data_IF_659311462096
#
_entry.id   IF_659311462096
#
_cell.length_a   1.000
_cell.length_b   1.000
_cell.length_c   1.000
_cell.angle_alpha   90.00
_cell.angle_beta   90.00
_cell.angle_gamma   90.00
#
_symmetry.space_group_name_H-M   'P 1'
#
loop_
_entity.id
_entity.type
_entity.pdbx_description
1 polymer ?
#
# COMPACT_ATOMS: atom_id res chain seq x y z
N UNK A 1 6.04 -3.36 -11.64
CA UNK A 1 5.50 -1.93 -11.76
C UNK A 1 4.27 -1.87 -11.46
N UNK A 2 3.72 -0.79 -11.00
CA UNK A 2 2.70 -0.49 -10.96
C UNK A 2 1.72 1.11 -11.41
N UNK A 3 0.82 1.42 -12.15
CA UNK A 3 0.16 2.57 -12.87
C UNK A 3 -0.67 3.18 -11.78
N UNK A 4 -0.84 4.43 -11.22
CA UNK A 4 -1.98 4.71 -10.96
C UNK A 4 -2.20 6.47 -11.10
N UNK A 5 -3.37 6.89 -11.42
CA UNK A 5 -3.92 8.27 -11.49
C UNK A 5 -4.48 8.81 -10.20
N UNK A 6 -4.27 10.09 -9.79
CA UNK A 6 -4.31 10.93 -9.08
C UNK A 6 -4.90 12.26 -9.37
N UNK A 7 -5.93 13.13 -8.80
CA UNK A 7 -6.04 14.14 -8.78
C UNK A 7 -5.16 15.18 -8.11
N UNK A 8 -4.72 16.37 -8.33
CA UNK A 8 -4.22 17.64 -7.61
C UNK A 8 -4.61 18.84 -8.61
N UNK A 9 -5.27 19.88 -7.45
CA UNK A 9 -5.27 21.40 -7.92
C UNK A 9 -6.21 21.02 -9.15
N UNK A 10 -6.82 20.26 -10.02
CA UNK A 10 -7.56 20.04 -11.08
C UNK A 10 -7.26 19.43 -12.15
N UNK A 11 -5.91 18.81 -11.62
CA UNK A 11 -5.35 18.05 -12.72
C UNK A 11 -5.06 16.85 -12.30
N UNK A 12 -5.19 16.05 -13.81
CA UNK A 12 -5.77 14.48 -13.52
C UNK A 12 -3.71 13.88 -13.84
N UNK A 13 -3.14 13.86 -12.93
CA UNK A 13 -1.77 12.96 -13.12
C UNK A 13 -1.96 11.49 -13.50
N UNK A 14 -0.92 10.65 -14.35
CA UNK A 14 -0.80 8.93 -13.94
C UNK A 14 1.01 8.98 -13.23
N UNK A 15 0.73 8.54 -12.76
CA UNK A 15 2.21 7.69 -12.12
C UNK A 15 2.61 6.39 -12.61
N UNK A 16 4.34 6.23 -12.73
CA UNK A 16 4.60 4.90 -12.40
C UNK A 16 5.13 4.53 -11.19
N UNK A 17 5.20 3.54 -10.33
CA UNK A 17 5.23 2.75 -9.29
C UNK A 17 5.99 1.54 -9.29
N UNK A 18 7.09 1.85 -9.16
CA UNK A 18 8.11 0.40 -8.87
C UNK A 18 8.42 0.05 -7.52
N UNK A 19 7.96 -1.14 -7.47
CA UNK A 19 8.18 -2.27 -6.20
C UNK A 19 9.12 -2.63 -5.82
N UNK A 20 9.89 -3.14 -4.57
CA UNK A 20 10.93 -3.72 -4.35
C UNK A 20 10.61 -4.34 -2.77
N UNK A 21 10.71 -5.75 -2.96
CA UNK A 21 10.32 -6.60 -1.62
C UNK A 21 11.44 -6.25 -0.57
N UNK A 22 11.08 -6.16 0.44
CA UNK A 22 12.22 -5.39 1.83
C UNK A 22 11.84 -6.50 2.73
N UNK A 23 12.41 -6.94 3.75
CA UNK A 23 12.17 -8.21 4.71
C UNK A 23 12.44 -6.83 6.31
N UNK A 24 11.72 -7.16 6.83
CA UNK A 24 11.41 -6.02 8.16
C UNK A 24 10.55 -6.88 9.79
N UNK A 25 11.54 -6.87 10.44
CA UNK A 25 11.31 -7.72 11.71
C UNK A 25 9.93 -7.73 12.60
N UNK A 26 8.81 -6.46 11.45
CA UNK A 26 7.14 -6.10 12.11
C UNK A 26 7.58 -5.25 12.89
N UNK A 27 8.37 -5.80 14.36
CA UNK A 27 7.66 -5.09 15.77
C UNK A 27 9.17 -3.99 16.04
N UNK A 28 9.88 -3.91 15.31
CA UNK A 28 11.25 -3.18 15.91
C UNK A 28 10.37 -1.56 15.57
N UNK A 29 9.66 -1.30 14.79
CA UNK A 29 9.03 0.47 14.29
C UNK A 29 7.56 0.60 14.49
N UNK A 30 6.73 1.01 15.64
CA UNK A 30 5.13 1.66 15.56
C UNK A 30 5.25 2.40 14.42
N UNK A 31 4.16 2.02 13.45
CA UNK A 31 3.71 3.01 12.49
C UNK A 31 3.27 4.28 13.36
N UNK A 32 3.43 5.48 12.68
CA UNK A 32 2.58 6.92 12.91
C UNK A 32 1.54 7.50 11.56
N UNK A 33 0.09 7.32 12.04
CA UNK A 33 -0.69 7.61 10.77
C UNK A 33 -0.42 9.25 10.40
N UNK A 34 -0.37 9.37 9.19
CA UNK A 34 -0.10 10.77 8.60
C UNK A 34 -1.69 11.43 8.40
N UNK A 35 -2.33 11.64 9.82
CA UNK A 35 -3.42 12.05 9.54
C UNK A 35 -3.52 13.73 8.68
N UNK A 36 -2.64 14.44 8.07
CA UNK A 36 -2.65 15.35 7.22
C UNK A 36 -3.07 14.67 5.78
N UNK A 37 -2.73 13.56 5.15
CA UNK A 37 -3.07 13.06 4.39
C UNK A 37 -4.09 11.78 4.04
N UNK A 38 -4.88 12.03 5.96
CA UNK A 38 -5.89 11.23 5.70
C UNK A 38 -5.91 9.81 6.31
N UNK A 39 -4.54 9.79 6.54
CA UNK A 39 -4.53 8.31 7.05
C UNK A 39 -4.62 8.14 8.43
N UNK A 40 -5.48 7.28 8.66
CA UNK A 40 -5.64 7.26 9.98
C UNK A 40 -5.65 6.43 11.16
N UNK A 41 -4.65 5.22 10.38
CA UNK A 41 -4.38 4.16 10.97
C UNK A 41 -3.05 3.17 10.67
N UNK A 42 -2.31 2.41 11.28
CA UNK A 42 -0.86 1.84 10.42
C UNK A 42 -0.49 0.89 11.10
N UNK A 43 -0.73 -0.75 10.38
CA UNK A 43 -0.62 -1.48 11.44
C UNK A 43 0.64 -2.67 10.44
N UNK A 44 1.57 -3.48 10.97
CA UNK A 44 2.05 -4.15 10.35
C UNK A 44 0.90 -5.72 10.13
N UNK A 45 0.87 -6.03 8.76
CA UNK A 45 0.05 -7.78 8.83
C UNK A 45 1.19 -8.33 8.45
N UNK A 46 1.43 -9.97 9.28
CA UNK A 46 1.86 -11.30 8.49
C UNK A 46 0.89 -11.86 7.43
N UNK A 47 1.54 -12.79 6.59
CA UNK A 47 0.87 -13.31 5.86
C UNK A 47 0.68 -14.70 6.41
N UNK A 48 -0.71 -15.06 6.39
CA UNK A 48 -1.61 -14.74 5.30
C UNK A 48 -2.32 -13.60 5.80
N UNK A 49 -3.03 -12.92 4.81
CA UNK A 49 -3.12 -11.39 5.15
C UNK A 49 -4.36 -12.11 5.30
N UNK A 50 -5.34 -10.98 5.82
CA UNK A 50 -6.74 -10.39 5.73
C UNK A 50 -7.27 -10.41 4.74
N UNK A 51 -8.60 -11.14 4.35
CA UNK A 51 -9.32 -11.11 3.22
C UNK A 51 -9.82 -10.19 3.39
N UNK A 52 -10.35 -9.30 4.12
CA UNK A 52 -10.63 -8.06 4.57
C UNK A 52 -10.22 -7.26 4.17
N UNK A 53 -8.65 -6.67 4.29
CA UNK A 53 -7.58 -6.31 3.86
C UNK A 53 -7.48 -6.17 2.59
N UNK A 54 -7.29 -7.48 2.02
CA UNK A 54 -6.92 -7.54 0.52
C UNK A 54 -8.21 -7.20 -1.02
N UNK A 55 -9.60 -7.64 -0.40
CA UNK A 55 -10.72 -7.12 -0.76
C UNK A 55 -11.07 -5.94 -0.76
N UNK A 56 -10.65 -5.08 0.14
CA UNK A 56 -10.73 -3.75 0.04
C UNK A 56 -9.33 -2.38 -0.51
N UNK A 57 -8.58 -3.60 -0.62
CA UNK A 57 -7.27 -2.63 -1.65
C UNK A 57 -7.32 -2.59 -2.94
N UNK A 58 -6.52 -1.60 -3.52
CA UNK A 58 -6.33 -1.27 -4.89
C UNK A 58 -6.10 -2.99 -5.39
N UNK A 59 -6.69 -3.39 -6.87
CA UNK A 59 -6.05 -4.77 -7.31
C UNK A 59 -4.82 -4.43 -7.84
N UNK A 60 -4.11 -3.25 -8.67
CA UNK A 60 -2.54 -3.13 -8.30
C UNK A 60 -1.96 -3.46 -7.96
N UNK A 61 -2.58 -3.29 -6.06
CA UNK A 61 -1.40 -3.87 -5.45
C UNK A 61 -1.66 -5.28 -4.98
N UNK A 62 -2.74 -6.07 -5.11
CA UNK A 62 -2.64 -7.57 -5.31
C UNK A 62 -2.18 -8.17 -6.31
N UNK A 63 -1.89 -7.20 -7.57
CA UNK A 63 -1.01 -8.01 -8.52
C UNK A 63 0.31 -7.68 -8.09
N UNK A 64 0.79 -6.68 -7.11
CA UNK A 64 2.24 -7.47 -6.62
C UNK A 64 1.97 -7.85 -5.62
N UNK A 65 1.75 -7.97 -4.76
CA UNK A 65 1.37 -9.30 -3.96
C UNK A 65 2.04 -10.65 -4.84
N UNK A 66 0.69 -10.85 -5.29
CA UNK A 66 0.58 -11.93 -5.95
C UNK A 66 1.97 -12.81 -6.85
N UNK A 67 2.72 -11.37 -7.28
CA UNK A 67 3.90 -11.73 -7.78
C UNK A 67 4.80 -12.17 -6.73
N UNK A 68 4.94 -12.16 -5.68
CA UNK A 68 5.98 -12.05 -4.83
C UNK A 68 5.72 -13.20 -3.69
N UNK A 69 4.46 -13.40 -2.96
CA UNK A 69 4.23 -14.34 -2.49
C UNK A 69 3.86 -15.71 -3.40
#
# INVERSE_FOLDING_TARGET
>A
CTFHTYEAGGVVHLKTTFWYPMNHDGDATPGEPQAIEGITDVTWLEPPFPRSTLDNTFSSIQQVLDTLL
#
